data_IF_965356182054
#
_entry.id   IF_965356182054
#
_cell.length_a   1.000
_cell.length_b   1.000
_cell.length_c   1.000
_cell.angle_alpha   90.00
_cell.angle_beta   90.00
_cell.angle_gamma   90.00
#
_symmetry.space_group_name_H-M   'P 1'
#
loop_
_entity.id
_entity.type
_entity.pdbx_description
1 polymer ?
#
# COMPACT_ATOMS: atom_id res chain seq x y z
N UNK A 1 9.89 -5.59 9.91
CA UNK A 1 9.17 -5.79 10.29
C UNK A 1 8.25 -5.09 11.09
N UNK A 2 7.47 -4.08 10.52
CA UNK A 2 6.24 -3.10 10.80
C UNK A 2 4.72 -3.71 10.99
N UNK A 3 4.26 -4.14 11.68
CA UNK A 3 2.75 -5.11 11.92
C UNK A 3 1.77 -3.86 12.05
N UNK A 4 0.50 -3.49 11.37
CA UNK A 4 -0.24 -2.51 11.72
C UNK A 4 -1.85 -3.15 11.17
N UNK A 5 -2.52 -3.06 12.11
CA UNK A 5 -3.89 -3.33 11.91
C UNK A 5 -4.86 -2.30 11.05
N UNK A 6 -5.18 -2.74 10.05
CA UNK A 6 -5.79 -1.24 9.10
C UNK A 6 -7.22 -2.05 8.64
N UNK A 7 -8.02 -0.93 8.12
CA UNK A 7 -9.30 -1.05 7.91
C UNK A 7 -9.05 -0.74 6.71
N UNK A 8 -8.80 -1.47 5.65
CA UNK A 8 -9.19 -1.59 4.43
C UNK A 8 -10.79 -1.06 3.67
N UNK A 9 -10.78 -0.04 2.82
CA UNK A 9 -12.68 0.57 2.20
C UNK A 9 -12.00 0.67 0.84
N UNK A 10 -13.37 1.05 0.45
CA UNK A 10 -13.21 1.03 -1.39
C UNK A 10 -12.61 0.33 -2.09
N UNK A 11 -12.13 -1.59 -1.75
CA UNK A 11 -11.28 -2.03 -2.20
C UNK A 11 -10.01 -1.62 -2.86
N UNK A 12 -9.48 -0.56 -2.10
CA UNK A 12 -8.03 0.04 -2.48
C UNK A 12 -6.65 -0.13 -1.55
N UNK A 13 -5.73 -0.14 -1.60
CA UNK A 13 -4.88 -0.01 -1.20
C UNK A 13 -3.62 0.63 -1.95
N UNK A 14 -3.64 1.92 -1.47
CA UNK A 14 -2.42 3.09 -2.43
C UNK A 14 -0.83 3.20 -1.63
N UNK A 15 -0.22 2.62 -2.61
CA UNK A 15 1.37 2.55 -2.36
C UNK A 15 1.67 3.99 -3.07
N UNK A 16 2.40 5.38 -2.62
CA UNK A 16 2.99 6.51 -3.23
C UNK A 16 4.09 6.89 -2.25
N UNK A 17 4.68 7.63 -3.31
CA UNK A 17 5.97 8.41 -3.02
C UNK A 17 5.46 10.07 -3.13
N UNK A 18 4.21 10.68 -3.69
CA UNK A 18 3.90 11.73 -3.64
C UNK A 18 2.60 12.42 -3.26
N UNK A 19 1.57 13.73 -3.44
CA UNK A 19 0.38 13.57 -2.46
C UNK A 19 -0.05 12.68 -3.87
N UNK A 20 -1.58 13.11 -2.64
CA UNK A 20 -2.88 12.17 -3.36
C UNK A 20 -2.90 12.73 -4.66
N UNK A 21 -3.43 11.87 -5.42
CA UNK A 21 -3.89 12.65 -7.25
C UNK A 21 -5.05 11.66 -7.87
N UNK A 22 -6.42 12.05 -7.54
CA UNK A 22 -7.36 11.48 -7.89
C UNK A 22 -7.40 11.15 -9.58
N UNK A 23 -6.44 11.51 -10.26
CA UNK A 23 -6.41 11.29 -11.95
C UNK A 23 -5.34 10.12 -11.79
N UNK A 24 -4.47 9.55 -11.00
CA UNK A 24 -3.97 8.67 -11.10
C UNK A 24 -4.29 7.56 -10.66
N UNK A 25 -6.10 7.30 -10.03
CA UNK A 25 -6.61 6.84 -9.57
C UNK A 25 -7.87 5.91 -10.76
N UNK A 26 -7.72 6.11 -11.53
CA UNK A 26 -8.54 6.10 -12.76
C UNK A 26 -8.59 4.50 -13.51
N UNK A 27 -9.42 3.25 -12.84
CA UNK A 27 -9.14 2.17 -13.27
C UNK A 27 -9.48 1.61 -14.82
N UNK A 28 -8.54 1.71 -15.79
CA UNK A 28 -9.19 1.12 -16.87
C UNK A 28 -9.56 -0.60 -17.02
N UNK A 29 -9.87 -1.02 -18.08
CA UNK A 29 -10.30 -2.63 -18.04
C UNK A 29 -9.32 -3.90 -17.84
N UNK A 30 -7.64 -2.59 -18.38
CA UNK A 30 -6.55 -3.39 -18.38
C UNK A 30 -6.04 -3.15 -17.36
N UNK A 31 -6.10 -2.09 -16.04
CA UNK A 31 -5.77 -2.19 -14.80
C UNK A 31 -6.60 -3.24 -14.17
N UNK A 32 -7.72 -3.19 -14.12
CA UNK A 32 -8.78 -4.03 -13.54
C UNK A 32 -8.01 -5.51 -13.88
N UNK A 33 -7.65 -5.98 -14.96
CA UNK A 33 -7.50 -7.31 -15.16
C UNK A 33 -5.82 -7.94 -14.57
N UNK A 34 -5.09 -6.78 -14.60
CA UNK A 34 -3.62 -6.62 -14.00
C UNK A 34 -3.91 -6.34 -12.18
N UNK A 35 -4.79 -6.39 -11.76
CA UNK A 35 -4.93 -6.24 -10.44
C UNK A 35 -4.24 -4.95 -9.52
N UNK A 36 -3.80 -3.98 -10.56
CA UNK A 36 -3.56 -2.73 -9.87
C UNK A 36 -3.71 -1.63 -11.06
N UNK A 37 -3.46 -0.06 -10.35
CA UNK A 37 -2.84 0.35 -11.38
C UNK A 37 -1.44 1.07 -11.01
N UNK A 38 -0.69 0.52 -11.77
CA UNK A 38 0.85 1.03 -11.96
C UNK A 38 1.52 2.16 -12.78
N UNK A 39 2.00 3.20 -11.66
CA UNK A 39 2.78 4.08 -12.07
C UNK A 39 4.05 3.91 -11.18
N UNK A 40 5.06 4.52 -12.27
CA UNK A 40 6.50 4.77 -11.34
C UNK A 40 6.97 5.05 -9.68
N UNK A 41 5.86 5.85 -9.08
CA UNK A 41 5.77 6.28 -7.33
C UNK A 41 4.33 6.40 -7.38
N UNK A 42 3.23 5.61 -7.59
CA UNK A 42 2.41 5.61 -7.76
C UNK A 42 1.97 4.23 -7.86
N UNK A 43 0.98 3.87 -6.84
CA UNK A 43 0.43 2.26 -6.59
C UNK A 43 -0.87 2.05 -6.49
N UNK A 44 -1.84 1.41 -6.97
CA UNK A 44 -2.74 1.28 -6.21
C UNK A 44 -3.12 -0.37 -6.64
N UNK A 45 -3.54 -0.76 -5.40
CA UNK A 45 -3.72 -2.53 -5.11
C UNK A 45 -5.34 -2.53 -4.90
N UNK A 46 -5.82 -3.77 -6.02
CA UNK A 46 -7.09 -4.59 -5.72
C UNK A 46 -7.02 -5.69 -4.60
N UNK A 47 -7.18 -5.78 -3.68
CA UNK A 47 -7.07 -6.75 -2.48
C UNK A 47 -7.69 -7.85 -2.70
N UNK A 48 -8.37 -8.18 -3.18
CA UNK A 48 -9.39 -9.36 -3.85
C UNK A 48 -10.73 -9.48 -2.88
N UNK A 49 -10.96 -8.32 -1.93
CA UNK A 49 -12.04 -9.10 -0.97
C UNK A 49 -13.26 -7.66 -0.81
N UNK A 50 -14.59 -8.02 -0.82
CA UNK A 50 -15.90 -7.61 -1.11
C UNK A 50 -15.50 -6.68 -0.11
N UNK A 51 -16.10 -5.59 -0.16
CA UNK A 51 -16.85 -5.10 1.20
C UNK A 51 -15.56 -4.41 1.87
N UNK A 52 -15.67 -3.56 2.44
CA UNK A 52 -14.28 -3.32 4.08
C UNK A 52 -14.30 -4.56 4.71
N UNK A 53 -12.88 -4.57 4.88
CA UNK A 53 -11.93 -5.55 5.99
C UNK A 53 -11.41 -4.86 7.07
N UNK A 54 -11.03 -5.30 8.12
CA UNK A 54 -9.96 -5.31 8.94
C UNK A 54 -8.80 -6.40 8.79
N UNK A 55 -7.43 -5.95 8.25
CA UNK A 55 -6.14 -6.95 7.99
C UNK A 55 -5.18 -6.42 8.85
N UNK A 56 -3.97 -7.43 8.75
CA UNK A 56 -2.72 -6.94 9.33
C UNK A 56 -2.05 -6.62 7.97
N UNK A 57 -1.04 -5.23 7.99
CA UNK A 57 -0.02 -5.24 6.74
C UNK A 57 0.99 -5.15 7.59
N UNK A 58 1.54 -6.61 7.09
CA UNK A 58 3.33 -6.92 7.11
C UNK A 58 4.05 -6.05 6.53
N UNK A 59 4.91 -5.38 6.97
CA UNK A 59 5.80 -4.17 6.18
C UNK A 59 7.18 -4.41 6.75
N UNK A 60 8.16 -4.81 5.56
CA UNK A 60 9.42 -5.12 5.69
C UNK A 60 10.37 -4.65 4.74
N UNK A 61 11.63 -4.31 4.96
CA UNK A 61 12.83 -3.77 4.22
C UNK A 61 13.28 -4.92 4.32
N UNK A 62 13.61 -5.32 2.70
CA UNK A 62 14.71 -6.23 2.72
C UNK A 62 15.46 -5.88 1.13
N UNK A 63 16.78 -6.57 0.87
CA UNK A 63 17.57 -6.81 -0.21
C UNK A 63 17.14 -7.80 -0.86
N UNK A 64 16.23 -8.44 -0.64
CA UNK A 64 15.77 -9.87 -1.00
C UNK A 64 14.30 -10.08 -0.95
N UNK A 65 13.60 -10.63 -1.86
CA UNK A 65 12.35 -10.04 -2.48
C UNK A 65 11.64 -11.78 -1.93
N UNK A 66 11.01 -12.40 -0.72
CA UNK A 66 10.47 -13.61 -0.67
C UNK A 66 9.19 -13.31 -0.57
N UNK A 67 8.83 -14.63 -1.48
CA UNK A 67 7.18 -14.87 -1.94
C UNK A 67 6.77 -15.89 -1.00
N UNK A 68 5.35 -15.51 -0.59
CA UNK A 68 4.77 -16.56 0.08
C UNK A 68 3.72 -17.34 -0.55
N UNK A 69 3.96 -18.52 -0.06
CA UNK A 69 4.11 -19.77 -1.08
C UNK A 69 2.07 -19.70 -0.47
N UNK A 70 1.62 -19.17 -0.20
CA UNK A 70 -0.12 -19.11 0.65
C UNK A 70 -0.42 -18.02 0.15
N UNK A 71 0.42 -17.14 -0.53
CA UNK A 71 -0.42 -16.27 -0.73
C UNK A 71 -1.20 -16.29 -2.18
N UNK A 72 -2.54 -15.44 -2.00
CA UNK A 72 -3.54 -15.78 -2.79
C UNK A 72 -3.05 -14.97 -4.25
N UNK A 73 -2.59 -13.93 -4.13
CA UNK A 73 -1.84 -13.06 -5.28
C UNK A 73 -0.49 -12.25 -4.70
N UNK A 74 0.31 -12.42 -5.49
CA UNK A 74 1.56 -11.56 -5.14
C UNK A 74 2.44 -11.12 -6.88
N UNK A 75 3.05 -9.63 -6.01
CA UNK A 75 3.60 -9.02 -7.65
C UNK A 75 4.87 -8.42 -7.00
N UNK A 76 5.80 -8.31 -8.14
CA UNK A 76 7.12 -7.62 -7.73
C UNK A 76 7.07 -6.11 -8.88
N UNK A 77 6.81 -5.56 -8.16
CA UNK A 77 6.49 -4.09 -8.93
C UNK A 77 7.89 -3.34 -8.85
N UNK A 78 8.37 -2.94 -9.92
CA UNK A 78 9.13 -1.38 -9.97
C UNK A 78 8.31 -0.61 -9.56
N UNK A 79 8.89 0.35 -8.43
CA UNK A 79 8.54 1.52 -7.80
C UNK A 79 9.56 2.73 -7.07
N UNK A 80 9.87 3.93 -7.28
CA UNK A 80 10.64 4.94 -6.99
C UNK A 80 10.35 5.66 -5.63
N UNK A 81 10.86 6.20 -4.88
CA UNK A 81 10.70 7.04 -4.31
C UNK A 81 10.68 8.27 -4.28
N UNK A 82 10.05 9.15 -5.17
CA UNK A 82 10.26 10.60 -5.94
C UNK A 82 10.11 11.56 -4.45
N UNK A 83 9.40 11.36 -3.41
CA UNK A 83 9.76 12.18 -2.07
C UNK A 83 9.30 11.46 -0.75
N UNK A 84 9.94 11.35 -0.13
CA UNK A 84 9.88 11.09 0.88
C UNK A 84 8.73 11.03 2.37
N UNK A 85 8.74 12.20 2.27
CA UNK A 85 7.67 12.55 3.12
C UNK A 85 5.92 12.33 2.39
N UNK A 86 6.29 12.05 1.58
CA UNK A 86 4.76 10.86 1.15
C UNK A 86 4.56 9.37 0.60
N UNK A 87 6.22 8.49 0.89
CA UNK A 87 6.09 7.65 1.06
C UNK A 87 5.62 6.83 1.98
N UNK A 88 4.75 6.41 1.45
CA UNK A 88 3.41 5.82 2.14
C UNK A 88 2.52 5.19 1.83
N UNK A 89 1.96 3.82 2.45
CA UNK A 89 0.77 3.10 2.30
C UNK A 89 -0.22 3.30 2.80
N UNK A 90 -1.43 3.85 1.79
CA UNK A 90 -2.44 4.02 2.18
C UNK A 90 -3.82 3.38 2.43
N UNK A 91 -5.06 3.45 3.20
CA UNK A 91 -6.18 2.83 2.43
C UNK A 91 -6.93 4.30 2.33
N UNK A 92 -8.74 4.45 2.50
CA UNK A 92 -9.34 5.58 2.28
C UNK A 92 -9.75 6.23 3.65
N UNK A 93 -9.13 5.24 4.86
CA UNK A 93 -9.58 5.99 6.09
C UNK A 93 -8.17 6.32 6.76
N UNK A 94 -6.89 5.40 6.73
CA UNK A 94 -5.86 5.04 7.07
C UNK A 94 -4.35 5.86 6.23
N UNK A 95 -3.13 6.23 6.44
CA UNK A 95 -1.91 6.35 6.07
C UNK A 95 -0.95 5.95 7.15
N UNK A 96 -0.24 5.44 6.55
CA UNK A 96 1.34 4.60 7.39
C UNK A 96 2.54 5.29 6.53
N UNK A 97 3.25 6.28 7.21
CA UNK A 97 4.72 6.57 6.39
C UNK A 97 5.22 5.47 6.86
N UNK A 98 6.38 5.32 5.83
CA UNK A 98 7.58 4.13 5.43
C UNK A 98 8.51 4.94 4.84
N UNK A 99 8.65 6.22 5.73
CA UNK A 99 10.12 6.61 6.38
C UNK A 99 11.34 5.98 7.11
N UNK A 100 12.29 5.47 6.83
CA UNK A 100 13.47 4.67 6.68
C UNK A 100 14.00 4.42 8.28
N UNK A 101 13.41 5.39 9.76
CA UNK A 101 13.11 5.20 11.01
C UNK A 101 12.33 4.36 11.17
N UNK A 102 11.67 3.32 11.22
CA UNK A 102 11.02 2.52 12.12
C UNK A 102 11.02 2.31 13.03
N UNK A 103 12.54 2.63 14.01
CA UNK A 103 12.55 2.41 15.53
C UNK A 103 11.75 3.83 16.35
N UNK A 104 10.91 4.74 15.32
CA UNK A 104 9.95 5.82 15.82
C UNK A 104 9.09 5.79 15.11
N UNK A 105 7.69 5.66 16.19
CA UNK A 105 6.42 5.93 15.97
C UNK A 105 5.35 4.95 16.25
N UNK A 106 5.62 3.98 16.71
CA UNK A 106 3.65 3.94 17.11
C UNK A 106 3.05 4.75 17.70
N UNK A 107 2.80 6.18 17.10
CA UNK A 107 1.74 7.08 18.34
C UNK A 107 0.56 6.31 18.64
N UNK A 108 0.60 5.53 19.59
CA UNK A 108 -1.38 5.73 20.86
C UNK A 108 -1.83 7.17 20.34
N UNK A 109 -2.60 7.11 19.28
CA UNK A 109 -3.60 8.44 19.53
C UNK A 109 -5.17 7.42 20.41
N UNK A 110 -4.28 7.73 21.95
CA UNK A 110 -5.29 7.57 22.86
C UNK A 110 -6.82 8.63 22.78
N UNK A 111 -7.93 8.53 22.27
CA UNK A 111 -9.22 9.20 22.39
C UNK A 111 -10.00 7.89 23.29
#
# INVERSE_FOLDING_TARGET
MVKQNILVSHNQITVRSIPYDQEKQEWTERNLKDGMIWRYNYIVLDPLVDDSFGCWFLIDKSDKVVLEESAIRAALIPFEISNKQHFSINTVSESIILDNDTDANVNEEKG
#
